data_IF_873345075480
#
_entry.id   IF_873345075480
#
_cell.length_a   1.000
_cell.length_b   1.000
_cell.length_c   1.000
_cell.angle_alpha   90.00
_cell.angle_beta   90.00
_cell.angle_gamma   90.00
#
_symmetry.space_group_name_H-M   'P 1'
#
loop_
_entity.id
_entity.type
_entity.pdbx_description
1 polymer ?
#
# COMPACT_ATOMS: atom_id res chain seq x y z
N UNK A 1 -3.73 -2.50 -5.32
CA UNK A 1 -2.30 -2.55 -6.24
C UNK A 1 -1.32 -2.56 -4.82
N UNK A 2 -0.74 -3.37 -4.21
CA UNK A 2 0.18 -3.88 -3.25
C UNK A 2 -0.24 -2.92 -1.92
N UNK A 3 -1.35 -3.56 -1.44
CA UNK A 3 -1.84 -3.14 -0.14
C UNK A 3 -1.24 -3.44 1.15
N UNK A 4 -0.97 -2.28 2.03
CA UNK A 4 -0.74 -2.34 2.99
C UNK A 4 -1.70 -3.19 4.05
N UNK A 5 -1.50 -4.77 3.92
CA UNK A 5 -2.01 -5.63 5.13
C UNK A 5 -2.08 -5.43 6.40
N UNK A 6 -0.80 -5.44 6.95
CA UNK A 6 -0.28 -5.43 8.51
C UNK A 6 0.71 -3.58 8.48
N UNK A 7 0.12 -2.81 8.60
CA UNK A 7 0.50 -1.74 8.74
C UNK A 7 2.27 -1.72 10.04
N UNK A 8 1.80 -2.58 10.81
CA UNK A 8 3.01 -3.22 12.08
C UNK A 8 4.39 -3.74 11.35
N UNK A 9 3.69 -4.59 10.59
CA UNK A 9 5.01 -5.47 9.74
C UNK A 9 5.61 -4.48 8.19
N UNK A 10 4.69 -3.71 7.83
CA UNK A 10 4.93 -3.00 6.88
C UNK A 10 6.31 -2.17 7.42
N UNK A 11 5.75 -1.61 8.32
CA UNK A 11 6.89 -0.65 9.23
C UNK A 11 8.21 -1.69 9.64
N UNK A 12 7.98 -2.59 9.91
CA UNK A 12 9.54 -3.44 10.43
C UNK A 12 9.77 -3.82 9.30
N UNK A 13 9.20 -3.83 7.97
CA UNK A 13 9.96 -3.76 6.63
C UNK A 13 11.31 -3.42 5.76
N UNK A 14 10.07 -1.95 6.15
CA UNK A 14 11.26 -0.86 6.10
C UNK A 14 12.12 0.20 7.51
N UNK A 15 12.10 -0.57 7.82
CA UNK A 15 12.95 -0.35 9.12
C UNK A 15 14.30 -1.61 8.89
N UNK A 16 14.22 -3.04 9.06
CA UNK A 16 15.29 -3.45 8.51
C UNK A 16 15.13 -3.99 7.01
N UNK A 17 14.59 -3.42 6.01
CA UNK A 17 14.71 -3.84 4.47
C UNK A 17 16.46 -2.94 4.14
N UNK A 18 16.17 -2.58 3.09
CA UNK A 18 17.11 -1.94 2.39
C UNK A 18 17.29 -0.51 2.96
N UNK A 19 18.20 -0.16 3.32
CA UNK A 19 18.82 0.99 4.49
C UNK A 19 17.89 2.52 3.97
N UNK A 20 17.62 2.50 2.45
CA UNK A 20 17.26 3.66 1.48
C UNK A 20 15.80 3.47 1.66
N UNK A 21 15.25 2.76 1.90
CA UNK A 21 13.45 2.67 1.57
C UNK A 21 13.12 3.76 2.80
N UNK A 22 13.49 3.14 4.28
CA UNK A 22 13.26 4.41 5.73
C UNK A 22 13.36 5.83 5.28
N UNK A 23 14.93 5.75 4.53
CA UNK A 23 15.03 7.16 4.07
C UNK A 23 14.30 8.04 3.34
N UNK A 24 14.07 6.97 2.49
CA UNK A 24 13.25 8.02 1.52
C UNK A 24 11.52 8.38 1.84
N UNK A 25 11.51 7.56 2.82
CA UNK A 25 9.89 7.54 3.37
C UNK A 25 10.05 8.77 4.42
N UNK A 26 10.97 9.11 5.53
CA UNK A 26 10.88 9.74 5.90
C UNK A 26 11.31 11.01 5.56
N UNK A 27 12.12 11.13 4.51
CA UNK A 27 11.88 12.53 3.62
C UNK A 27 11.01 12.69 3.08
N UNK A 28 9.81 12.13 2.44
CA UNK A 28 9.15 12.28 1.60
C UNK A 28 7.75 12.83 3.11
N UNK A 29 7.74 12.35 4.21
CA UNK A 29 6.83 12.77 4.91
C UNK A 29 7.61 13.55 5.55
N UNK A 30 8.55 14.13 6.12
CA UNK A 30 9.33 15.69 6.10
C UNK A 30 8.79 16.62 5.25
N UNK A 31 8.91 16.49 3.84
CA UNK A 31 8.40 17.49 3.13
C UNK A 31 7.13 17.57 2.84
N UNK A 32 6.11 16.41 2.96
CA UNK A 32 4.77 16.83 2.84
C UNK A 32 4.55 17.32 4.81
N UNK A 33 5.09 17.22 5.90
CA UNK A 33 4.69 18.10 6.67
C UNK A 33 5.15 19.71 7.02
N UNK A 34 6.20 19.84 5.83
CA UNK A 34 6.51 21.49 5.74
C UNK A 34 6.01 22.45 5.09
N UNK A 35 5.24 21.57 4.01
CA UNK A 35 4.39 21.73 3.41
C UNK A 35 2.76 22.33 3.86
N UNK A 36 2.56 21.21 4.92
CA UNK A 36 0.91 21.29 5.76
C UNK A 36 1.64 22.48 6.86
N UNK A 37 2.50 22.55 7.32
CA UNK A 37 2.84 24.00 8.46
C UNK A 37 2.72 24.84 7.77
N UNK A 38 3.11 25.31 6.62
CA UNK A 38 3.11 26.60 6.02
C UNK A 38 1.94 26.95 5.42
N UNK A 39 0.90 26.34 4.92
CA UNK A 39 0.26 26.30 3.98
C UNK A 39 -1.52 25.99 5.51
N UNK A 40 -0.99 25.52 6.36
CA UNK A 40 -2.60 25.60 7.30
C UNK A 40 -1.84 25.36 8.59
N UNK A 41 -1.47 26.28 9.05
CA UNK A 41 -0.72 26.61 10.31
C UNK A 41 -1.78 26.31 11.80
N UNK A 42 -2.69 26.69 11.72
CA UNK A 42 -3.86 26.15 12.47
C UNK A 42 -3.85 24.75 13.07
N UNK A 43 -3.49 23.86 12.01
CA UNK A 43 -3.11 22.14 12.39
C UNK A 43 -2.47 21.88 13.78
N UNK A 44 -1.39 23.12 14.18
CA UNK A 44 -0.75 23.30 14.93
C UNK A 44 0.69 22.05 14.92
N UNK A 45 1.03 21.61 13.76
CA UNK A 45 2.09 20.53 13.77
C UNK A 45 3.53 21.65 14.15
N UNK A 46 4.15 20.98 14.48
CA UNK A 46 5.36 21.41 15.50
C UNK A 46 6.35 20.90 14.72
N UNK A 47 7.64 21.70 14.37
CA UNK A 47 8.83 21.74 13.88
C UNK A 47 9.82 20.44 14.80
N UNK A 48 9.45 20.17 15.75
CA UNK A 48 9.86 18.60 16.18
C UNK A 48 9.32 17.43 15.35
N UNK A 49 8.60 17.72 14.81
CA UNK A 49 8.34 16.26 13.61
C UNK A 49 9.53 16.44 12.28
N UNK A 50 9.72 17.42 11.67
CA UNK A 50 11.07 17.90 11.16
C UNK A 50 12.21 16.95 11.51
N UNK A 51 12.34 17.00 12.60
CA UNK A 51 13.83 16.57 13.46
C UNK A 51 13.81 14.91 13.82
N UNK A 52 12.89 14.48 13.54
CA UNK A 52 12.63 12.89 13.68
C UNK A 52 13.27 12.42 12.36
N UNK A 53 13.69 11.34 12.80
CA UNK A 53 14.93 10.80 12.01
C UNK A 53 14.62 9.50 11.49
N UNK A 54 13.74 8.57 12.32
CA UNK A 54 13.10 7.32 11.45
C UNK A 54 11.38 7.62 11.51
N UNK A 55 10.88 6.68 10.68
CA UNK A 55 9.55 6.23 10.60
C UNK A 55 9.04 5.82 12.19
N UNK A 56 9.79 4.98 13.20
CA UNK A 56 9.10 4.77 14.21
C UNK A 56 9.02 5.84 15.21
N UNK A 57 10.24 6.83 15.30
CA UNK A 57 10.00 8.26 15.95
C UNK A 57 8.83 9.08 15.65
N UNK A 58 8.36 9.26 14.14
CA UNK A 58 7.78 9.86 13.63
C UNK A 58 6.37 9.60 14.07
N UNK A 59 5.91 7.97 13.79
CA UNK A 59 4.60 7.60 14.29
C UNK A 59 4.65 7.59 15.83
N UNK A 60 5.63 7.24 16.43
CA UNK A 60 5.37 7.44 18.36
C UNK A 60 5.16 8.87 18.44
N UNK A 61 5.80 10.61 17.53
CA UNK A 61 4.99 10.94 18.20
C UNK A 61 4.13 11.73 17.66
N UNK A 62 3.28 11.45 16.28
CA UNK A 62 2.55 11.83 15.40
C UNK A 62 0.86 11.26 15.78
N UNK A 63 1.21 9.93 16.09
CA UNK A 63 -0.15 9.30 16.38
C UNK A 63 -0.71 9.48 17.77
N UNK A 64 -0.08 9.46 19.11
CA UNK A 64 -0.63 10.54 20.06
C UNK A 64 -1.02 11.52 20.36
N UNK A 65 -0.36 12.45 19.15
CA UNK A 65 -0.68 14.48 19.11
C UNK A 65 -1.46 14.81 18.17
N UNK A 66 -1.91 13.86 16.92
CA UNK A 66 -2.59 14.13 15.81
C UNK A 66 -3.64 13.22 15.37
N UNK A 67 -3.84 12.02 15.96
CA UNK A 67 -5.02 11.34 16.01
C UNK A 67 -5.91 10.94 17.06
N UNK A 68 -6.76 10.15 17.15
CA UNK A 68 -7.51 9.84 18.20
C UNK A 68 -7.28 8.68 18.88
N UNK A 69 -5.58 7.97 18.44
CA UNK A 69 -5.12 6.87 19.04
C UNK A 69 -4.20 7.21 20.17
N UNK A 70 -3.80 6.34 21.60
CA UNK A 70 -3.39 6.46 22.54
C UNK A 70 -1.60 6.75 21.64
N UNK A 71 -1.10 5.37 21.46
CA UNK A 71 -0.47 4.75 20.43
C UNK A 71 -0.18 3.70 19.48
N UNK A 72 0.74 4.18 18.38
CA UNK A 72 1.04 3.86 17.53
C UNK A 72 0.57 1.95 16.87
N UNK A 73 1.02 1.04 18.24
CA UNK A 73 0.09 -0.36 18.38
C UNK A 73 -0.94 -0.25 18.02
N UNK A 74 -2.06 0.81 18.44
CA UNK A 74 -3.90 1.07 18.33
C UNK A 74 -3.75 1.19 17.12
N UNK A 75 -2.99 2.31 16.51
CA UNK A 75 -3.24 2.87 15.05
C UNK A 75 -3.01 2.02 14.42
N UNK A 76 -1.94 0.96 13.81
CA UNK A 76 -1.32 0.19 12.99
C UNK A 76 -3.30 -1.28 13.10
N UNK A 77 -2.94 -1.34 14.33
CA UNK A 77 -4.54 -2.74 14.54
C UNK A 77 -5.29 -1.77 13.73
N UNK A 78 -6.21 -0.72 14.18
CA UNK A 78 -7.30 -0.30 13.54
C UNK A 78 -7.19 0.18 12.26
N UNK A 79 -5.45 0.11 11.38
CA UNK A 79 -5.86 0.19 9.76
C UNK A 79 -5.38 -0.96 9.34
N UNK A 80 -5.07 -2.28 10.07
CA UNK A 80 -4.85 -3.90 9.16
C UNK A 80 -5.98 -4.26 9.02
N UNK A 81 -5.80 -5.19 7.90
CA UNK A 81 -7.07 -5.50 6.69
C UNK A 81 -6.62 -7.00 7.04
N UNK A 82 -5.82 -7.19 7.72
CA UNK A 82 -5.76 -8.50 8.24
C UNK A 82 -6.68 -9.60 8.85
N UNK A 83 -6.51 -10.62 8.74
CA UNK A 83 -7.85 -11.24 9.68
C UNK A 83 -8.88 -11.19 9.01
N UNK A 84 -10.31 -11.24 10.11
CA UNK A 84 -11.43 -11.13 9.47
C UNK A 84 -12.35 -9.90 8.68
N UNK A 85 -11.37 -8.97 8.76
CA UNK A 85 -11.75 -7.55 8.76
C UNK A 85 -12.54 -7.79 7.23
N UNK A 86 -11.99 -8.52 5.87
CA UNK A 86 -12.77 -8.38 4.99
C UNK A 86 -13.89 -9.51 4.61
N UNK A 87 -13.87 -10.73 5.94
CA UNK A 87 -14.90 -11.54 5.60
C UNK A 87 -16.24 -11.33 5.13
N UNK A 88 -16.60 -9.96 5.90
CA UNK A 88 -18.08 -9.65 5.70
C UNK A 88 -18.09 -8.49 4.04
N UNK A 89 -17.13 -8.48 3.39
CA UNK A 89 -17.16 -7.77 1.58
C UNK A 89 -18.12 -8.41 1.13
N UNK A 90 -18.99 -7.55 0.36
CA UNK A 90 -20.08 -7.64 -0.15
C UNK A 90 -20.02 -7.17 -1.81
N UNK A 91 -18.85 -6.64 -1.87
CA UNK A 91 -18.43 -6.12 -3.18
C UNK A 91 -17.44 -6.35 -3.82
N UNK A 92 -17.34 -6.92 -5.04
CA UNK A 92 -15.91 -7.54 -5.90
C UNK A 92 -15.14 -6.74 -5.39
N UNK A 93 -13.27 -6.92 -5.22
CA UNK A 93 -12.28 -6.33 -5.08
C UNK A 93 -11.28 -7.60 -5.57
N UNK A 94 -10.25 -6.38 -5.71
CA UNK A 94 -9.37 -7.41 -6.45
C UNK A 94 -7.93 -6.86 -5.76
N UNK A 95 -7.37 -7.89 -5.56
CA UNK A 95 -5.62 -7.45 -4.48
C UNK A 95 -4.83 -7.97 -5.94
N UNK A 96 -3.67 -7.03 -6.45
CA UNK A 96 -2.81 -7.30 -7.05
C UNK A 96 -1.79 -7.17 -6.47
N UNK A 97 -0.79 -8.10 -6.01
CA UNK A 97 0.46 -7.81 -5.23
C UNK A 97 1.89 -8.76 -6.01
N UNK A 98 2.93 -8.25 -5.75
CA UNK A 98 4.01 -8.72 -6.17
C UNK A 98 4.90 -10.03 -5.00
N UNK A 99 5.69 -10.70 -5.47
CA UNK A 99 5.83 -11.79 -4.31
C UNK A 99 7.36 -11.29 -4.12
N UNK A 100 8.26 -10.25 -5.06
CA UNK A 100 9.21 -9.34 -4.51
C UNK A 100 9.25 -8.06 -4.01
N UNK A 101 8.25 -7.77 -3.76
CA UNK A 101 7.83 -6.70 -3.01
C UNK A 101 8.51 -6.46 -1.78
N UNK A 102 9.40 -5.30 -1.86
CA UNK A 102 10.11 -5.46 -0.78
C UNK A 102 9.47 -4.72 0.81
N UNK A 103 8.19 -4.25 0.22
CA UNK A 103 7.77 -3.26 1.64
C UNK A 103 6.21 -3.94 1.77
N UNK A 104 5.67 -4.43 0.55
CA UNK A 104 4.25 -5.22 1.46
C UNK A 104 5.22 -6.55 1.09
N UNK A 105 4.86 -7.11 2.38
CA UNK A 105 5.01 -8.98 2.15
C UNK A 105 3.88 -9.63 1.90
N UNK A 106 4.55 -10.65 0.76
CA UNK A 106 3.52 -10.98 0.08
C UNK A 106 3.01 -12.44 1.02
N UNK A 107 3.40 -12.99 2.36
CA UNK A 107 3.17 -13.94 2.85
C UNK A 107 2.04 -13.46 3.73
N UNK A 108 2.09 -12.03 3.97
CA UNK A 108 1.09 -11.33 4.85
C UNK A 108 -0.63 -11.48 4.12
N UNK A 109 -0.52 -11.87 2.71
CA UNK A 109 -1.75 -11.97 2.07
C UNK A 109 -2.61 -13.43 2.53
N UNK A 110 -1.96 -14.11 3.17
CA UNK A 110 -2.85 -15.39 3.56
C UNK A 110 -3.17 -15.49 4.97
N UNK A 111 -2.82 -14.06 5.68
CA UNK A 111 -3.55 -13.18 6.79
C UNK A 111 -5.19 -12.87 6.09
N UNK A 112 -5.12 -12.80 4.94
CA UNK A 112 -6.45 -11.99 4.42
C UNK A 112 -7.59 -13.00 5.05
N UNK A 113 -9.25 -12.48 5.21
CA UNK A 113 -10.07 -13.12 5.36
C UNK A 113 -10.90 -14.23 4.10
N UNK A 114 -11.13 -15.33 3.90
CA UNK A 114 -11.95 -15.46 2.76
C UNK A 114 -13.07 -15.32 2.87
N UNK A 115 -12.96 -14.55 1.39
CA UNK A 115 -14.62 -13.98 0.76
C UNK A 115 -14.61 -14.36 -0.68
N UNK A 116 -15.59 -14.81 -1.39
CA UNK A 116 -15.91 -14.76 -2.14
C UNK A 116 -15.84 -13.66 -3.18
N UNK A 117 -15.93 -11.96 -2.89
CA UNK A 117 -16.02 -11.36 -3.24
C UNK A 117 -14.48 -10.89 -3.42
N UNK A 118 -13.39 -11.40 -2.73
CA UNK A 118 -11.97 -11.29 -2.98
C UNK A 118 -11.22 -11.83 -3.00
N UNK A 119 -10.95 -11.32 -4.42
CA UNK A 119 -9.78 -11.69 -5.35
C UNK A 119 -8.48 -11.39 -5.63
N UNK A 120 -7.63 -12.47 -5.19
CA UNK A 120 -5.93 -11.92 -4.67
C UNK A 120 -5.56 -12.55 -5.94
N UNK A 121 -4.39 -11.37 -6.39
CA UNK A 121 -3.57 -11.75 -7.48
C UNK A 121 -2.06 -11.48 -7.30
N UNK A 122 -1.13 -12.92 -7.38
CA UNK A 122 0.40 -12.19 -7.42
C UNK A 122 0.88 -12.66 -7.59
N UNK A 123 2.35 -12.16 -8.59
CA UNK A 123 2.92 -11.73 -9.53
C UNK A 123 4.55 -12.55 -8.86
N UNK A 124 5.37 -13.17 -9.52
CA UNK A 124 6.45 -13.62 -9.18
C UNK A 124 7.71 -11.95 -9.34
N UNK A 125 7.57 -11.04 -9.95
CA UNK A 125 8.15 -10.01 -10.22
C UNK A 125 7.25 -9.12 -10.58
N UNK A 126 7.01 -7.97 -9.96
CA UNK A 126 6.33 -6.82 -9.93
C UNK A 126 6.92 -5.42 -9.05
N UNK A 127 7.91 -5.76 -8.27
CA UNK A 127 8.38 -4.67 -7.00
C UNK A 127 7.20 -3.92 -6.38
N UNK A 128 7.39 -2.83 -5.71
CA UNK A 128 6.38 -2.13 -5.17
C UNK A 128 5.43 -1.58 -6.09
N UNK A 129 4.59 -1.90 -6.74
CA UNK A 129 3.32 -1.49 -7.60
C UNK A 129 4.21 -0.87 -8.96
N UNK A 130 5.25 -1.78 -9.64
CA UNK A 130 6.27 -1.61 -10.65
C UNK A 130 5.42 -2.51 -11.43
N UNK A 131 5.17 -3.44 -11.88
CA UNK A 131 5.03 -4.54 -12.45
C UNK A 131 5.72 -4.45 -14.06
N UNK A 132 6.85 -4.29 -14.59
CA UNK A 132 7.49 -3.94 -15.30
C UNK A 132 7.85 -5.09 -16.19
N UNK A 133 7.12 -5.03 -17.67
CA UNK A 133 7.45 -6.70 -18.56
C UNK A 133 8.37 -6.09 -19.31
N UNK A 134 8.92 -5.27 -19.79
CA UNK A 134 10.16 -4.85 -20.94
C UNK A 134 10.62 -3.76 -20.57
N UNK A 135 11.88 -3.46 -21.45
CA UNK A 135 13.12 -2.83 -21.85
C UNK A 135 12.35 -0.92 -21.68
N UNK A 136 11.47 -1.56 -22.55
CA UNK A 136 10.09 -0.03 -22.78
C UNK A 136 9.73 0.38 -21.59
N UNK A 137 9.98 -0.34 -20.31
CA UNK A 137 9.00 -0.14 -19.57
C UNK A 137 7.03 -0.17 -19.31
N UNK A 138 7.08 -0.59 -20.26
CA UNK A 138 5.50 -1.13 -20.23
C UNK A 138 5.45 -1.78 -18.95
N UNK A 139 4.05 -1.50 -18.41
CA UNK A 139 3.25 -1.92 -17.26
C UNK A 139 2.43 -2.84 -17.55
N UNK A 140 2.92 -4.21 -17.26
CA UNK A 140 1.31 -5.14 -16.96
C UNK A 140 0.41 -5.12 -16.18
N UNK A 141 0.22 -3.99 -15.15
CA UNK A 141 -0.84 -3.57 -14.47
C UNK A 141 -1.61 -2.94 -15.28
N UNK A 142 -1.30 -2.11 -16.40
CA UNK A 142 -2.00 -1.29 -16.82
C UNK A 142 -3.43 -2.18 -17.73
N UNK A 143 -2.47 -2.78 -18.94
CA UNK A 143 -3.60 -4.40 -19.11
C UNK A 143 -4.42 -4.70 -18.25
N UNK A 144 -3.72 -5.31 -17.17
CA UNK A 144 -4.54 -6.09 -16.31
C UNK A 144 -5.45 -5.15 -15.47
N UNK A 145 -5.23 -4.41 -15.39
CA UNK A 145 -6.60 -2.96 -14.58
C UNK A 145 -7.66 -3.19 -15.93
N UNK A 146 -7.18 -2.80 -17.06
CA UNK A 146 -8.18 -2.79 -17.84
C UNK A 146 -9.15 -3.64 -17.96
N UNK A 147 -9.06 -5.00 -17.75
CA UNK A 147 -9.30 -6.21 -18.03
C UNK A 147 -10.60 -6.55 -17.09
N UNK A 148 -10.36 -6.06 -15.56
CA UNK A 148 -10.82 -6.18 -14.58
C UNK A 148 -11.71 -5.34 -14.63
N UNK A 149 -11.83 -3.84 -15.53
CA UNK A 149 -12.56 -2.98 -15.10
C UNK A 149 -13.69 -3.17 -16.20
N UNK A 150 -13.03 -3.80 -17.60
CA UNK A 150 -13.88 -3.97 -18.68
C UNK A 150 -15.17 -5.26 -17.88
N UNK A 151 -14.80 -6.35 -17.34
CA UNK A 151 -15.01 -7.79 -16.83
C UNK A 151 -15.96 -7.23 -15.64
N UNK A 152 -15.76 -6.22 -14.82
CA UNK A 152 -16.74 -5.47 -13.96
C UNK A 152 -18.00 -4.66 -14.85
N UNK A 153 -17.92 -4.43 -16.35
CA UNK A 153 -18.73 -3.69 -16.60
C UNK A 153 -19.71 -4.57 -17.71
N UNK A 154 -19.53 -5.29 -17.91
CA UNK A 154 -19.78 -6.47 -18.76
C UNK A 154 -19.43 -8.24 -18.56
N UNK A 155 -20.69 -8.67 -17.42
CA UNK A 155 -20.88 -9.88 -16.38
C UNK A 155 -20.41 -10.45 -18.15
N UNK A 156 -20.36 -10.87 -19.05
CA UNK A 156 -20.55 -12.12 -20.00
C UNK A 156 -19.77 -11.63 -21.53
N UNK A 157 -19.17 -10.78 -21.15
CA UNK A 157 -17.96 -10.42 -22.62
C UNK A 157 -17.03 -11.52 -22.44
N UNK A 158 -16.74 -12.03 -23.12
CA UNK A 158 -15.37 -12.72 -23.52
C UNK A 158 -14.16 -11.65 -23.77
N UNK A 159 -12.95 -12.01 -22.89
CA UNK A 159 -11.72 -11.20 -23.05
C UNK A 159 -11.42 -11.39 -24.54
N UNK A 160 -11.58 -10.10 -25.32
CA UNK A 160 -11.41 -9.44 -26.73
C UNK A 160 -9.70 -9.94 -27.06
N UNK A 161 -9.15 -10.70 -27.48
CA UNK A 161 -8.06 -11.32 -28.33
C UNK A 161 -7.81 -9.69 -28.77
N UNK A 162 -6.60 -9.14 -28.36
CA UNK A 162 -5.81 -7.95 -28.39
C UNK A 162 -5.38 -8.35 -29.52
N UNK A 163 -5.41 -8.10 -30.65
CA UNK A 163 -4.41 -8.87 -31.97
C UNK A 163 -3.32 -8.18 -31.98
N UNK A 164 -1.97 -8.67 -31.06
CA UNK A 164 -0.71 -8.44 -31.57
C UNK A 164 -0.37 -8.70 -33.00
N UNK A 165 -0.80 -7.07 -33.90
CA UNK A 165 -0.24 -7.18 -35.31
C UNK A 165 1.16 -6.79 -35.58
N UNK A 166 1.88 -7.43 -35.98
CA UNK A 166 3.41 -7.84 -36.32
C UNK A 166 3.86 -6.40 -35.85
#
# INVERSE_FOLDING_TARGET
ICPVVDPAKTMVALETGWWGYEKYFVRKWQKSLQKKIRLFPELGYKDKLLKLKSLREMNSYFVPNHTPFANPADYFEAYSIAGEVLATLSSPAHIIAAEDDPIILSEDLCRLAKNPHLHIETKKYGGHCGFVENYQLDSWLDGRLFDIINLSRYPGGQPGKAGLSQ
#
